data_IF_375900572868
#
_entry.id   IF_375900572868
#
_cell.length_a   1.000
_cell.length_b   1.000
_cell.length_c   1.000
_cell.angle_alpha   90.00
_cell.angle_beta   90.00
_cell.angle_gamma   90.00
#
_symmetry.space_group_name_H-M   'P 1'
#
loop_
_entity.id
_entity.type
_entity.pdbx_description
1 polymer ?
#
# COMPACT_ATOMS: atom_id res chain seq x y z
N UNK A 1 18.19 3.74 -6.89
CA UNK A 1 16.78 3.82 -6.33
C UNK A 1 15.77 4.32 -7.64
N UNK A 2 15.02 3.77 -7.64
CA UNK A 2 13.67 3.94 -9.09
C UNK A 2 12.51 4.38 -7.95
N UNK A 3 12.00 5.98 -8.54
CA UNK A 3 10.87 6.27 -8.89
C UNK A 3 10.26 6.29 -9.85
N UNK A 4 8.85 5.93 -9.54
CA UNK A 4 7.33 5.81 -10.41
C UNK A 4 6.45 7.02 -10.23
N UNK A 5 5.58 7.38 -11.21
CA UNK A 5 4.14 8.18 -11.01
C UNK A 5 3.55 7.12 -11.49
N UNK A 6 1.58 7.97 -11.19
CA UNK A 6 1.06 7.18 -12.03
C UNK A 6 -0.49 7.96 -11.52
N UNK A 7 -1.20 8.31 -12.09
CA UNK A 7 -2.06 9.08 -12.06
C UNK A 7 -3.24 7.83 -12.40
N UNK A 8 -4.40 7.81 -11.38
CA UNK A 8 -5.63 6.91 -11.17
C UNK A 8 -6.76 7.90 -11.27
N UNK A 9 -7.87 7.59 -11.77
CA UNK A 9 -9.20 7.84 -11.74
C UNK A 9 -10.07 7.23 -10.06
N UNK A 10 -9.80 8.20 -9.56
CA UNK A 10 -10.58 7.88 -7.87
C UNK A 10 -12.13 7.74 -7.86
N UNK A 11 -12.87 7.96 -9.06
CA UNK A 11 -14.26 7.51 -9.02
C UNK A 11 -14.70 6.58 -8.62
N UNK A 12 -14.56 5.45 -9.04
CA UNK A 12 -14.93 3.99 -8.63
C UNK A 12 -14.25 3.68 -6.65
N UNK A 13 -13.10 3.75 -6.96
CA UNK A 13 -12.45 3.97 -5.07
C UNK A 13 -13.49 4.83 -3.70
N UNK A 14 -13.79 6.10 -4.36
CA UNK A 14 -14.06 6.58 -3.95
C UNK A 14 -16.04 6.33 -3.25
N UNK A 15 -16.25 6.02 -4.43
CA UNK A 15 -17.89 5.27 -4.26
C UNK A 15 -17.67 3.97 -3.50
N UNK A 16 -16.60 3.32 -3.58
CA UNK A 16 -16.00 1.96 -2.53
C UNK A 16 -16.38 2.22 -1.51
N UNK A 17 -15.62 3.42 -1.07
CA UNK A 17 -15.02 3.72 -0.25
C UNK A 17 -16.42 4.30 1.10
N UNK A 18 -17.21 5.09 0.45
CA UNK A 18 -18.25 5.83 1.00
C UNK A 18 -19.40 4.91 0.92
N UNK A 19 -19.63 3.64 0.11
CA UNK A 19 -20.56 2.60 0.61
C UNK A 19 -19.91 1.69 1.82
N UNK A 20 -18.76 1.24 2.13
CA UNK A 20 -18.12 0.85 3.25
C UNK A 20 -17.91 1.40 4.89
N UNK A 21 -17.99 2.76 4.20
CA UNK A 21 -17.45 3.86 5.01
C UNK A 21 -17.34 3.68 6.25
N UNK A 22 -19.18 3.59 6.86
CA UNK A 22 -20.17 3.80 8.14
C UNK A 22 -20.15 2.34 8.63
N UNK A 23 -20.00 1.45 7.58
CA UNK A 23 -20.00 0.06 8.60
C UNK A 23 -18.49 -0.21 9.05
N UNK A 24 -17.79 0.16 8.47
CA UNK A 24 -16.34 -0.12 8.76
C UNK A 24 -15.84 0.78 10.07
N UNK A 25 -16.41 1.92 9.81
CA UNK A 25 -16.22 2.67 11.37
C UNK A 25 -16.89 2.15 12.57
N UNK A 26 -18.63 2.01 12.31
CA UNK A 26 -19.04 0.98 13.42
C UNK A 26 -18.06 -0.45 13.35
N UNK A 27 -17.64 -0.90 12.91
CA UNK A 27 -17.23 -2.76 13.24
C UNK A 27 -15.90 -2.42 14.03
N UNK A 28 -14.88 -1.47 13.84
CA UNK A 28 -13.54 -1.09 13.92
C UNK A 28 -13.39 0.39 14.67
N UNK A 29 -13.95 1.07 14.51
CA UNK A 29 -14.36 2.55 15.76
C UNK A 29 -13.07 3.29 14.75
N UNK A 30 -12.66 2.96 13.93
CA UNK A 30 -11.64 4.12 12.75
C UNK A 30 -12.37 4.59 11.55
N UNK A 31 -11.98 5.59 11.26
CA UNK A 31 -12.45 5.73 9.63
C UNK A 31 -11.82 5.11 8.48
N UNK A 32 -12.49 4.83 7.71
CA UNK A 32 -12.23 3.88 6.46
C UNK A 32 -11.20 5.26 5.65
N UNK A 33 -9.73 5.28 5.58
CA UNK A 33 -9.18 5.82 4.38
C UNK A 33 -9.00 5.11 3.05
N UNK A 34 -8.20 6.34 2.50
CA UNK A 34 -8.01 5.77 0.99
C UNK A 34 -6.73 5.06 0.57
N UNK A 35 -5.70 5.56 1.95
CA UNK A 35 -4.40 4.64 1.99
C UNK A 35 -4.51 3.25 2.01
N UNK A 36 -5.48 2.80 2.97
CA UNK A 36 -5.58 1.45 2.94
C UNK A 36 -5.68 0.41 1.87
N UNK A 37 -6.48 1.23 0.93
CA UNK A 37 -6.67 0.29 -0.48
C UNK A 37 -5.63 0.44 -1.67
N UNK A 38 -4.67 1.42 -1.11
CA UNK A 38 -3.50 1.77 -2.17
C UNK A 38 -2.25 0.67 -1.65
N UNK A 39 -2.66 0.19 -0.38
CA UNK A 39 -1.30 -0.97 0.50
C UNK A 39 -2.51 -1.95 0.05
N UNK A 40 -2.87 -2.33 -0.01
CA UNK A 40 -4.10 -3.30 -0.35
C UNK A 40 -3.35 -3.86 -1.77
N UNK A 41 -3.73 -2.88 -2.70
CA UNK A 41 -3.34 -2.97 -3.94
C UNK A 41 -1.68 -3.35 -4.63
N UNK A 42 -1.09 -2.04 -3.94
CA UNK A 42 0.47 -3.04 -3.66
C UNK A 42 1.13 -4.40 -3.37
N UNK A 43 -0.01 -4.76 -2.27
CA UNK A 43 0.78 -6.03 -1.89
C UNK A 43 0.11 -7.41 -2.47
N UNK A 44 -1.20 -7.08 -3.64
CA UNK A 44 -1.72 -7.76 -4.51
C UNK A 44 -1.04 -7.82 -5.43
N UNK A 45 -0.40 -6.69 -6.36
CA UNK A 45 0.19 -6.82 -7.35
C UNK A 45 2.16 -7.82 -6.93
N UNK A 46 2.09 -6.92 -5.97
CA UNK A 46 3.61 -7.74 -5.48
C UNK A 46 3.24 -9.25 -5.36
N UNK A 47 2.11 -9.66 -5.33
CA UNK A 47 1.67 -11.32 -5.29
C UNK A 47 1.90 -11.67 -6.50
N UNK A 48 1.08 -11.07 -7.69
CA UNK A 48 1.00 -11.15 -9.03
C UNK A 48 2.05 -11.58 -10.04
N UNK A 49 2.86 -10.67 -9.39
CA UNK A 49 4.41 -10.45 -9.84
C UNK A 49 5.82 -10.53 -8.63
N UNK A 50 5.81 -11.61 -8.59
CA UNK A 50 6.68 -11.55 -7.34
C UNK A 50 8.03 -11.71 -7.85
N UNK A 51 8.33 -11.25 -8.68
CA UNK A 51 10.09 -10.75 -9.30
C UNK A 51 10.16 -9.51 -8.67
N UNK A 52 9.34 -8.72 -8.54
CA UNK A 52 9.18 -7.09 -8.10
C UNK A 52 9.63 -7.06 -6.77
N UNK A 53 8.93 -8.29 -5.67
CA UNK A 53 9.78 -8.03 -4.21
C UNK A 53 10.88 -9.13 -4.20
N UNK A 54 11.53 -9.10 -4.84
CA UNK A 54 12.90 -9.75 -5.32
C UNK A 54 14.13 -9.02 -5.33
N UNK A 55 15.23 -9.69 -5.06
CA UNK A 55 16.30 -9.59 -4.98
C UNK A 55 17.53 -10.62 -5.59
N UNK A 56 18.39 -9.30 -6.40
CA UNK A 56 20.17 -10.77 -6.90
C UNK A 56 20.67 -10.71 -5.79
N UNK A 57 21.02 -12.02 -5.62
CA UNK A 57 22.64 -11.67 -4.42
C UNK A 57 23.04 -13.42 -5.16
N UNK A 58 24.43 -13.20 -5.62
CA UNK A 58 25.69 -14.05 -5.96
C UNK A 58 24.84 -14.94 -7.07
N UNK A 59 24.32 -14.36 -8.20
CA UNK A 59 23.57 -15.05 -9.00
C UNK A 59 22.10 -15.56 -8.65
N UNK A 60 21.59 -16.01 -7.29
CA UNK A 60 20.91 -16.05 -7.09
C UNK A 60 19.55 -15.11 -6.87
N UNK A 61 18.33 -15.57 -7.33
CA UNK A 61 16.75 -15.03 -6.90
C UNK A 61 16.48 -14.96 -5.79
N UNK A 62 16.20 -14.08 -5.21
CA UNK A 62 15.56 -14.36 -4.02
C UNK A 62 14.46 -13.72 -3.78
N UNK A 63 13.12 -14.73 -3.52
CA UNK A 63 11.63 -14.08 -3.72
C UNK A 63 11.55 -14.08 -2.21
N UNK A 64 10.67 -12.99 -1.89
CA UNK A 64 11.04 -12.77 -0.61
C UNK A 64 8.89 -12.82 -0.08
N UNK A 65 9.22 -13.72 0.93
CA UNK A 65 7.68 -13.93 1.64
C UNK A 65 6.77 -13.30 2.37
N UNK A 66 7.34 -12.16 2.38
CA UNK A 66 7.09 -10.79 3.12
C UNK A 66 6.60 -9.28 2.40
N UNK A 67 5.85 -8.74 2.59
CA UNK A 67 5.30 -7.73 2.14
C UNK A 67 5.40 -5.75 3.01
N UNK A 68 7.08 -5.73 3.09
CA UNK A 68 6.55 -4.28 4.01
C UNK A 68 6.78 -3.40 3.18
N UNK A 69 5.65 -2.36 3.26
CA UNK A 69 5.17 -1.27 2.52
C UNK A 69 5.73 -0.39 3.54
N UNK A 70 6.41 0.97 3.28
CA UNK A 70 6.95 2.14 3.69
C UNK A 70 5.92 3.53 2.92
N UNK A 71 5.12 4.10 3.79
CA UNK A 71 4.04 5.08 3.12
C UNK A 71 5.12 5.98 3.55
N UNK A 72 5.31 7.39 3.05
CA UNK A 72 5.41 8.37 3.22
C UNK A 72 4.67 9.20 4.21
N UNK A 73 4.80 10.09 5.10
CA UNK A 73 3.98 10.64 5.79
C UNK A 73 4.45 11.82 6.34
N UNK A 74 4.11 13.04 6.01
CA UNK A 74 4.17 14.80 6.24
C UNK A 74 3.79 14.82 7.78
N UNK A 75 4.18 15.22 8.53
CA UNK A 75 3.92 15.46 9.69
C UNK A 75 4.38 16.99 9.93
N UNK A 76 4.15 18.10 11.17
CA UNK A 76 4.31 19.22 11.70
C UNK A 76 5.75 18.78 12.14
N UNK A 77 6.65 17.83 12.22
CA UNK A 77 8.45 17.47 12.50
C UNK A 77 9.17 16.95 11.52
N UNK A 78 8.39 16.90 10.17
CA UNK A 78 9.07 16.83 9.23
C UNK A 78 8.61 15.28 8.42
N UNK A 79 9.19 14.75 7.27
CA UNK A 79 8.73 13.43 6.69
C UNK A 79 9.23 12.22 7.48
N UNK A 80 8.01 11.76 7.87
CA UNK A 80 8.37 9.98 8.24
C UNK A 80 8.00 8.94 7.35
N UNK A 81 8.80 7.93 7.64
CA UNK A 81 8.38 6.49 6.35
C UNK A 81 8.02 5.36 7.42
N UNK A 82 6.51 5.46 7.82
CA UNK A 82 6.68 4.65 8.81
C UNK A 82 6.47 2.95 8.24
N UNK A 83 6.60 1.63 8.24
CA UNK A 83 7.05 0.80 7.23
C UNK A 83 5.60 -0.47 8.01
N UNK A 84 4.61 -0.62 7.00
CA UNK A 84 3.62 -1.50 7.11
C UNK A 84 4.26 -3.24 7.11
N UNK A 85 3.86 -4.09 8.08
CA UNK A 85 3.96 -5.27 7.75
C UNK A 85 2.93 -5.98 7.88
#
# INVERSE_FOLDING_TARGET
MLTTFNEVDMGELIRTRNEHKDAFESKYGIKLGFMSFFVKACITALKDIPEVNAEVENNDVIYKNFYNIGVAVGTDQGLVVPVIR
#
